data_IF_052376375702
#
_entry.id   IF_052376375702
#
_cell.length_a   1.000
_cell.length_b   1.000
_cell.length_c   1.000
_cell.angle_alpha   90.00
_cell.angle_beta   90.00
_cell.angle_gamma   90.00
#
_symmetry.space_group_name_H-M   'P 1'
#
loop_
_entity.id
_entity.type
_entity.pdbx_description
1 polymer ?
#
# COMPACT_ATOMS: atom_id res chain seq x y z
N UNK A 1 -10.19 2.75 -7.67
CA UNK A 1 -9.72 3.24 -6.51
C UNK A 1 -8.42 2.39 -6.12
N UNK A 2 -6.93 2.44 -6.17
CA UNK A 2 -6.53 1.46 -5.51
C UNK A 2 -5.93 1.71 -3.86
N UNK A 3 -6.20 2.98 -3.54
CA UNK A 3 -6.54 3.09 -2.09
C UNK A 3 -7.48 3.64 -1.41
N UNK A 4 -7.42 3.07 0.05
CA UNK A 4 -8.12 3.48 0.68
C UNK A 4 -7.89 4.03 1.87
N UNK A 5 -8.32 4.88 1.93
CA UNK A 5 -7.59 5.52 3.30
C UNK A 5 -8.97 5.28 5.00
N UNK A 6 -8.28 5.08 6.03
CA UNK A 6 -8.52 4.59 6.97
C UNK A 6 -9.71 5.57 8.15
N UNK A 7 -9.80 7.06 7.27
CA UNK A 7 -10.87 7.95 7.73
C UNK A 7 -12.15 7.82 6.40
N UNK A 8 -11.82 6.76 5.92
CA UNK A 8 -13.40 6.43 5.04
C UNK A 8 -13.71 4.62 5.21
N UNK A 9 -12.77 3.88 6.05
CA UNK A 9 -13.33 2.91 6.22
C UNK A 9 -14.72 2.29 6.90
N UNK A 10 -14.98 2.86 7.60
CA UNK A 10 -16.87 3.09 8.06
C UNK A 10 -17.69 3.95 7.58
N UNK A 11 -17.06 4.19 6.02
CA UNK A 11 -18.30 4.95 5.63
C UNK A 11 -17.98 4.40 4.13
N UNK A 12 -17.43 4.95 3.20
CA UNK A 12 -17.51 4.50 2.10
C UNK A 12 -17.02 3.15 1.76
N UNK A 13 -15.85 2.31 2.61
CA UNK A 13 -14.92 1.16 2.35
C UNK A 13 -16.10 -0.06 3.16
N UNK A 14 -16.94 0.52 4.01
CA UNK A 14 -17.47 -0.49 4.96
C UNK A 14 -18.13 -1.77 4.64
N UNK A 15 -18.68 -1.86 3.52
CA UNK A 15 -18.86 -3.37 3.57
C UNK A 15 -17.62 -4.18 3.18
N UNK A 16 -16.73 -3.66 2.95
CA UNK A 16 -15.35 -4.60 2.58
C UNK A 16 -14.90 -4.73 3.81
N UNK A 17 -14.45 -3.47 4.38
CA UNK A 17 -13.86 -3.44 5.47
C UNK A 17 -14.57 -4.62 6.68
N UNK A 18 -15.79 -4.20 7.03
CA UNK A 18 -16.23 -5.09 7.83
C UNK A 18 -17.05 -6.94 7.73
N UNK A 19 -16.64 -6.79 6.86
CA UNK A 19 -16.68 -8.52 5.96
C UNK A 19 -15.60 -8.90 5.91
N UNK A 20 -14.68 -9.74 6.98
CA UNK A 20 -13.37 -10.53 6.94
C UNK A 20 -13.26 -11.36 5.80
N UNK A 21 -14.56 -11.81 4.94
CA UNK A 21 -13.93 -12.63 3.57
C UNK A 21 -13.28 -11.41 2.86
N UNK A 22 -13.70 -10.25 2.69
CA UNK A 22 -12.98 -9.36 1.73
C UNK A 22 -11.86 -8.17 2.47
N UNK A 23 -11.24 -8.92 3.17
CA UNK A 23 -9.84 -8.55 3.74
C UNK A 23 -8.64 -9.40 2.86
N UNK A 24 -7.80 -8.74 2.70
CA UNK A 24 -6.48 -9.61 2.09
C UNK A 24 -5.27 -9.12 2.57
N UNK A 25 -4.33 -9.37 2.70
CA UNK A 25 -2.91 -9.53 2.16
C UNK A 25 -2.49 -8.89 1.57
N UNK A 26 -1.62 -8.08 1.38
CA UNK A 26 -0.74 -7.60 0.20
C UNK A 26 0.67 -7.54 0.35
N UNK A 27 1.06 -8.72 0.01
CA UNK A 27 2.87 -9.25 -0.21
C UNK A 27 3.24 -7.85 -0.37
N UNK A 28 4.48 -7.51 0.31
CA UNK A 28 5.65 -6.25 -0.75
C UNK A 28 7.05 -6.82 0.11
N UNK A 29 8.32 -6.88 -0.53
CA UNK A 29 9.26 -6.15 -0.48
C UNK A 29 9.96 -4.80 0.22
N UNK A 30 8.88 -3.51 -1.00
CA UNK A 30 9.32 -2.40 -0.59
C UNK A 30 7.92 -1.43 -0.99
N UNK A 31 8.21 -0.30 -1.30
CA UNK A 31 7.01 0.63 -1.92
C UNK A 31 7.66 2.10 -2.18
N UNK A 32 7.12 2.92 -3.03
CA UNK A 32 7.78 3.82 -3.65
C UNK A 32 6.79 4.99 -3.49
N UNK A 33 7.54 6.13 -3.28
CA UNK A 33 6.48 7.43 -3.23
C UNK A 33 8.07 8.38 -3.95
N UNK A 34 6.80 9.30 -4.45
CA UNK A 34 7.61 10.76 -5.07
C UNK A 34 7.51 11.32 -4.00
N UNK A 35 8.84 11.82 -4.16
CA UNK A 35 9.18 13.20 -3.39
C UNK A 35 9.95 13.89 -3.99
N UNK A 36 9.85 15.27 -3.43
CA UNK A 36 10.28 16.14 -3.96
C UNK A 36 9.16 17.50 -4.95
N UNK A 37 9.88 18.39 -5.67
CA UNK A 37 8.92 19.39 -6.51
C UNK A 37 7.76 18.66 -7.75
N UNK A 38 6.59 19.19 -7.57
CA UNK A 38 5.90 19.06 -8.80
C UNK A 38 6.57 19.49 -10.04
N UNK A 39 6.25 18.15 -10.63
CA UNK A 39 6.99 18.42 -12.22
C UNK A 39 8.78 17.56 -12.02
N UNK A 40 9.51 17.78 -11.10
CA UNK A 40 10.65 17.19 -11.03
C UNK A 40 10.92 15.73 -10.22
N UNK A 41 9.85 15.40 -9.25
CA UNK A 41 9.47 14.36 -8.55
C UNK A 41 10.68 13.07 -8.91
N UNK A 42 11.35 12.61 -7.70
CA UNK A 42 12.16 11.40 -7.66
C UNK A 42 11.29 10.12 -6.62
N UNK A 43 11.88 8.94 -7.48
CA UNK A 43 11.55 7.90 -6.81
C UNK A 43 12.12 7.17 -5.63
N UNK A 44 11.67 7.30 -4.40
CA UNK A 44 12.06 7.18 -2.94
C UNK A 44 11.85 6.29 -2.84
N UNK A 45 12.11 5.03 -2.46
CA UNK A 45 11.72 3.62 -1.99
C UNK A 45 12.00 3.14 -0.49
N UNK A 46 11.02 2.83 -0.10
CA UNK A 46 10.76 2.22 1.45
C UNK A 46 10.68 0.74 1.35
N UNK A 47 11.76 0.60 2.67
CA UNK A 47 11.37 -0.78 2.83
C UNK A 47 11.28 -1.37 4.50
N UNK A 48 10.63 -2.52 5.01
CA UNK A 48 10.40 -2.84 6.08
C UNK A 48 11.61 -3.69 6.54
N UNK A 49 12.78 -3.22 7.68
CA UNK A 49 13.62 -3.80 8.32
C UNK A 49 13.48 -4.97 9.13
N UNK A 50 12.33 -5.06 9.70
CA UNK A 50 12.51 -5.97 10.65
C UNK A 50 11.64 -7.42 9.42
N UNK A 51 10.80 -7.48 8.62
CA UNK A 51 10.07 -8.06 7.96
C UNK A 51 10.44 -7.98 6.24
N UNK A 52 11.40 -8.57 5.77
CA UNK A 52 12.26 -8.95 4.40
C UNK A 52 10.72 -8.89 3.60
N UNK A 53 9.93 -9.59 3.88
CA UNK A 53 8.64 -9.72 2.86
C UNK A 53 7.58 -9.59 4.36
N UNK A 54 7.30 -7.78 3.99
CA UNK A 54 6.00 -7.55 4.34
C UNK A 54 4.98 -7.61 4.03
N UNK A 55 3.46 -7.73 4.92
CA UNK A 55 1.87 -7.53 4.50
C UNK A 55 1.63 -6.30 4.36
N UNK A 56 0.77 -5.63 4.10
CA UNK A 56 0.15 -4.24 4.05
C UNK A 56 -1.44 -4.92 4.15
N UNK A 57 -2.33 -3.98 5.22
CA UNK A 57 -3.47 -4.43 4.91
C UNK A 57 -4.50 -4.07 3.63
N UNK A 58 -5.00 -4.88 3.13
CA UNK A 58 -5.65 -4.82 1.69
C UNK A 58 -7.42 -5.00 2.07
N UNK A 59 -8.19 -4.69 1.37
CA UNK A 59 -9.07 -5.00 0.58
C UNK A 59 -9.49 -5.70 -0.73
N UNK A 60 -10.69 -6.45 -0.99
CA UNK A 60 -10.47 -7.12 -2.12
C UNK A 60 -12.23 -7.34 -2.47
N UNK A 61 -12.15 -7.50 -3.47
CA UNK A 61 -13.45 -7.85 -4.19
C UNK A 61 -13.44 -8.66 -5.38
N UNK A 62 -14.69 -9.23 -5.87
CA UNK A 62 -14.98 -9.38 -7.77
C UNK A 62 -15.22 -8.20 -8.26
N UNK A 63 -14.82 -7.93 -9.49
CA UNK A 63 -15.74 -6.26 -10.53
C UNK A 63 -15.79 -7.86 -11.75
N UNK A 64 -16.77 -6.90 -12.47
CA UNK A 64 -17.03 -7.88 -13.38
C UNK A 64 -16.08 -7.61 -14.74
N UNK A 65 -15.62 -6.16 -14.81
CA UNK A 65 -14.51 -5.46 -15.87
C UNK A 65 -13.11 -5.85 -15.97
N UNK A 66 -12.72 -5.86 -14.71
CA UNK A 66 -11.14 -6.22 -14.14
C UNK A 66 -10.83 -7.73 -13.04
N UNK A 67 -12.17 -8.56 -12.72
CA UNK A 67 -11.93 -9.26 -12.12
C UNK A 67 -11.52 -9.29 -10.53
N UNK A 68 -10.60 -10.22 -10.00
CA UNK A 68 -10.65 -9.99 -8.67
C UNK A 68 -9.17 -8.70 -8.70
N UNK A 69 -9.60 -7.54 -7.77
CA UNK A 69 -9.50 -6.04 -7.45
C UNK A 69 -9.05 -6.53 -6.26
N UNK A 70 -7.91 -5.27 -5.47
CA UNK A 70 -8.14 -4.99 -4.43
C UNK A 70 -7.42 -3.51 -4.22
N UNK A 71 -7.63 -3.33 -2.94
CA UNK A 71 -7.30 -1.55 -2.92
C UNK A 71 -6.20 -1.79 -1.37
N UNK A 72 -5.07 -1.16 -1.31
CA UNK A 72 -4.27 -0.81 -0.08
C UNK A 72 -4.81 -0.38 0.74
N UNK A 73 -4.78 -0.10 2.42
CA UNK A 73 -5.47 0.47 3.36
C UNK A 73 -4.24 1.55 3.74
N UNK A 74 -4.49 2.65 3.59
CA UNK A 74 -3.63 3.48 4.05
C UNK A 74 -4.31 4.42 5.09
N UNK A 75 -3.21 4.86 5.95
CA UNK A 75 -3.11 6.10 7.33
C UNK A 75 -1.99 7.28 7.09
N UNK A 76 -2.43 7.81 7.84
CA UNK A 76 -1.83 9.43 8.35
C UNK A 76 0.04 8.40 8.24
N UNK A 77 1.12 8.97 7.39
CA UNK A 77 2.29 9.06 7.72
C UNK A 77 3.01 9.43 9.26
N UNK A 78 4.31 8.68 9.49
CA UNK A 78 4.68 9.52 10.69
C UNK A 78 5.14 10.53 10.33
N UNK A 79 5.84 11.42 11.28
CA UNK A 79 6.42 12.49 11.15
C UNK A 79 7.74 12.61 9.78
N UNK A 80 8.62 11.78 10.92
CA UNK A 80 9.57 11.19 10.27
C UNK A 80 9.45 11.25 8.52
N UNK A 81 8.35 10.87 7.89
CA UNK A 81 8.23 10.47 6.47
C UNK A 81 7.51 11.85 5.74
N UNK A 82 6.79 12.92 6.65
CA UNK A 82 6.42 13.56 6.05
C UNK A 82 6.76 14.37 4.71
N UNK A 83 8.43 14.64 4.55
CA UNK A 83 9.17 15.31 3.73
C UNK A 83 9.01 14.12 2.29
N UNK A 84 8.66 13.00 2.38
CA UNK A 84 8.36 12.53 1.47
C UNK A 84 6.84 12.09 1.06
N UNK A 85 6.13 12.12 1.75
CA UNK A 85 4.51 11.66 1.44
C UNK A 85 3.65 12.06 2.76
N UNK A 86 2.43 12.44 2.94
CA UNK A 86 1.85 12.34 4.02
C UNK A 86 0.81 11.15 4.71
N UNK A 87 0.86 10.44 3.30
CA UNK A 87 0.58 8.74 4.12
C UNK A 87 1.50 8.17 3.61
N UNK A 88 0.84 6.50 4.40
CA UNK A 88 1.73 5.34 4.28
C UNK A 88 1.09 4.04 4.12
N UNK A 89 1.22 2.71 3.70
CA UNK A 89 0.49 2.03 4.25
C UNK A 89 0.38 1.45 5.41
N UNK A 90 -1.04 0.78 5.70
CA UNK A 90 -1.02 -0.11 6.74
C UNK A 90 -0.33 -1.06 7.12
N UNK A 91 0.84 -0.89 6.68
CA UNK A 91 1.80 -2.50 7.29
C UNK A 91 1.48 -3.53 8.55
N UNK A 92 1.04 -4.32 8.28
CA UNK A 92 0.73 -5.45 9.70
C UNK A 92 2.35 -6.01 10.00
N UNK A 93 1.99 -6.16 11.59
CA UNK A 93 3.12 -7.15 12.05
C UNK A 93 2.67 -8.69 11.91
N UNK A 94 3.50 -9.85 11.34
CA UNK A 94 3.39 -11.22 11.16
C UNK A 94 2.42 -11.54 11.81
N UNK A 95 2.54 -11.12 13.46
CA UNK A 95 1.47 -11.79 14.57
C UNK A 95 -0.28 -11.55 14.40
N UNK A 96 0.16 -10.47 13.72
CA UNK A 96 -1.46 -9.54 13.16
C UNK A 96 -2.22 -10.00 12.04
N UNK A 97 -1.24 -10.71 11.39
CA UNK A 97 -2.14 -11.31 9.96
C UNK A 97 -3.81 -12.11 10.00
N UNK A 98 -3.46 -13.18 10.92
CA UNK A 98 -4.60 -13.80 11.19
C UNK A 98 -5.87 -12.93 11.55
N UNK A 99 -5.43 -12.08 12.54
CA UNK A 99 -6.28 -10.91 13.19
C UNK A 99 -7.09 -10.30 11.97
N UNK A 100 -6.10 -9.52 11.44
CA UNK A 100 -6.61 -9.03 9.59
C UNK A 100 -7.53 -9.45 9.08
N UNK A 101 -7.30 -11.03 8.80
CA UNK A 101 -7.92 -11.60 8.00
C UNK A 101 -9.65 -12.47 8.21
N UNK A 102 -9.24 -12.05 10.06
CA UNK A 102 -10.80 -13.01 10.23
C UNK A 102 -11.15 -12.62 11.50
N UNK A 103 -10.86 -11.60 12.51
CA UNK A 103 -11.67 -10.77 13.48
C UNK A 103 -12.53 -9.90 12.74
N UNK A 104 -13.44 -9.69 14.20
CA UNK A 104 -14.59 -8.80 14.04
C UNK A 104 -14.05 -7.66 13.19
N UNK A 105 -14.63 -6.28 12.78
CA UNK A 105 -13.91 -5.22 12.44
C UNK A 105 -13.67 -4.24 13.79
N UNK A 106 -14.05 -3.99 14.46
CA UNK A 106 -13.86 -3.93 15.82
C UNK A 106 -11.97 -3.68 16.33
N UNK A 107 -11.70 -4.88 15.90
CA UNK A 107 -10.66 -5.50 15.99
C UNK A 107 -9.70 -5.34 15.38
N UNK A 108 -10.17 -5.88 13.68
CA UNK A 108 -9.18 -5.33 12.81
C UNK A 108 -8.95 -3.73 12.39
N UNK A 109 -10.24 -3.30 12.92
CA UNK A 109 -9.24 -1.49 13.31
C UNK A 109 -8.12 -1.14 14.34
N UNK A 110 -8.56 -1.85 15.26
CA UNK A 110 -7.08 -1.54 15.93
C UNK A 110 -5.60 -1.97 15.46
N UNK A 111 -5.61 -2.37 14.49
CA UNK A 111 -4.53 -2.39 13.38
C UNK A 111 -4.49 -1.92 12.68
N UNK A 112 -5.39 -0.60 12.34
CA UNK A 112 -4.82 0.35 11.15
C UNK A 112 -4.18 1.12 11.78
N UNK A 113 -3.36 1.37 11.83
CA UNK A 113 -2.13 2.29 12.41
C UNK A 113 -0.78 2.28 11.98
N UNK A 114 0.28 2.90 11.80
CA UNK A 114 1.35 3.42 11.55
C UNK A 114 2.03 2.89 11.90
N UNK A 115 2.68 2.12 10.98
CA UNK A 115 4.32 1.46 11.02
C UNK A 115 5.36 2.26 11.74
N UNK A 116 6.04 1.53 12.88
CA UNK A 116 7.09 2.46 13.35
C UNK A 116 8.15 2.78 12.41
N UNK A 117 8.40 4.51 12.14
CA UNK A 117 9.31 4.89 11.48
C UNK A 117 11.04 4.47 11.50
N UNK A 118 10.81 4.05 12.67
CA UNK A 118 12.88 3.31 12.84
C UNK A 118 12.69 2.03 12.71
N UNK A 119 11.63 1.05 11.61
CA UNK A 119 11.86 0.32 10.98
C UNK A 119 11.54 0.27 9.64
N UNK A 120 11.64 1.23 9.41
CA UNK A 120 12.02 1.93 7.88
C UNK A 120 12.78 1.84 6.99
N UNK A 121 13.49 1.45 6.10
CA UNK A 121 14.67 1.79 5.46
C UNK A 121 14.41 2.73 4.24
N UNK A 122 15.09 3.95 4.19
CA UNK A 122 14.85 5.28 3.04
C UNK A 122 15.74 4.42 2.09
N UNK A 123 15.91 4.69 0.84
CA UNK A 123 16.74 4.89 -0.50
C UNK A 123 15.92 5.59 -1.23
N UNK A 124 16.71 6.96 -1.19
CA UNK A 124 16.68 7.90 -2.21
C UNK A 124 17.03 7.77 -3.53
N UNK A 125 16.10 7.94 -4.62
CA UNK A 125 17.27 7.62 -6.11
C UNK A 125 16.83 9.05 -6.93
N UNK A 126 17.79 9.12 -7.70
CA UNK A 126 17.66 10.40 -8.79
C UNK A 126 16.46 9.75 -9.85
N UNK A 127 16.34 8.64 -9.78
CA UNK A 127 15.31 8.22 -10.79
C UNK A 127 13.72 9.43 -11.13
N UNK A 128 13.41 9.76 -12.07
CA UNK A 128 12.36 10.61 -12.25
C UNK A 128 10.93 9.83 -11.97
N UNK A 129 9.96 10.11 -10.83
CA UNK A 129 8.55 9.41 -10.81
C UNK A 129 7.53 9.32 -12.11
N UNK A 130 7.41 10.22 -13.00
CA UNK A 130 7.17 10.26 -14.23
C UNK A 130 8.62 10.21 -15.79
N UNK A 131 8.81 9.15 -15.56
CA UNK A 131 9.44 8.98 -17.01
C UNK A 131 8.36 8.47 -18.00
N UNK A 132 8.84 9.28 -19.26
CA UNK A 132 8.21 8.99 -20.55
C UNK A 132 7.89 7.61 -21.13
N UNK A 133 6.75 7.18 -21.50
CA UNK A 133 6.78 5.65 -21.63
C UNK A 133 8.14 5.70 -22.79
N UNK A 134 8.70 4.54 -22.93
CA UNK A 134 9.39 4.37 -23.98
C UNK A 134 8.85 3.95 -25.41
N UNK A 135 8.93 4.23 -26.62
CA UNK A 135 7.90 3.82 -27.81
C UNK A 135 7.91 2.38 -27.48
N UNK A 136 6.57 1.62 -27.66
CA UNK A 136 6.02 0.29 -27.69
C UNK A 136 7.37 -0.44 -28.22
N UNK A 137 7.92 -1.85 -27.83
CA UNK A 137 8.50 -2.47 -28.45
C UNK A 137 7.96 -3.05 -29.97
N UNK A 138 8.05 -3.39 -31.09
CA UNK A 138 7.29 -3.91 -31.99
C UNK A 138 7.54 -5.59 -31.42
N UNK A 139 6.07 -6.15 -31.30
CA UNK A 139 5.63 -7.16 -31.14
C UNK A 139 6.97 -8.56 -31.95
N UNK A 140 7.06 -9.59 -31.02
CA UNK A 140 8.21 -10.38 -31.40
C UNK A 140 7.34 -10.89 -32.96
N UNK A 141 7.20 -10.78 -34.27
CA UNK A 141 6.45 -11.88 -35.26
C UNK A 141 7.39 -13.35 -34.70
N UNK A 142 6.34 -13.86 -34.59
CA UNK A 142 5.89 -15.60 -34.36
C UNK A 142 6.58 -15.85 -35.86
N UNK A 143 7.45 -16.62 -36.51
CA UNK A 143 7.68 -17.48 -37.16
C UNK A 143 6.86 -18.81 -36.84
#
# INVERSE_FOLDING_TARGET
MNNARDDKLMTFWRTWFTNPAQRCLIPITAFAEAEGEKGRMTRTWLSVTDQPLAACAGLWRPTDEWGDCYTMVMVDATEELFDIHDRMPVILHAADHDAWLHAPSEEAMKLVAKYPAERLAVARTDIPWFSRKPPAAEAPTLL
#
